data_IF_418742893557
#
_entry.id   IF_418742893557
#
_cell.length_a   1.000
_cell.length_b   1.000
_cell.length_c   1.000
_cell.angle_alpha   90.00
_cell.angle_beta   90.00
_cell.angle_gamma   90.00
#
_symmetry.space_group_name_H-M   'P 1'
#
loop_
_entity.id
_entity.type
_entity.pdbx_description
1 polymer ?
#
# COMPACT_ATOMS: atom_id res chain seq x y z
N UNK A 1 -0.89 20.36 49.24
CA UNK A 1 -0.69 18.86 49.59
C UNK A 1 -0.25 18.83 48.09
N UNK A 2 1.28 18.72 47.81
CA UNK A 2 2.14 17.70 47.74
C UNK A 2 2.23 16.72 46.20
N UNK A 3 2.69 16.57 45.47
CA UNK A 3 4.38 16.15 45.87
C UNK A 3 5.44 16.22 44.86
N UNK A 4 6.18 16.87 45.03
CA UNK A 4 7.58 16.52 44.27
C UNK A 4 8.46 15.38 43.96
N UNK A 5 8.29 14.74 42.56
CA UNK A 5 9.58 14.06 42.26
C UNK A 5 10.58 14.57 41.20
N UNK A 6 11.60 15.64 41.78
CA UNK A 6 12.56 15.09 41.01
C UNK A 6 13.58 13.35 41.35
N UNK A 7 14.25 13.24 40.23
CA UNK A 7 15.46 13.74 39.36
C UNK A 7 15.80 12.39 38.64
N UNK A 8 17.27 12.17 38.11
CA UNK A 8 17.62 13.45 37.34
C UNK A 8 18.19 12.07 35.98
N UNK A 9 19.29 13.29 35.06
CA UNK A 9 19.95 11.97 34.32
C UNK A 9 21.39 11.57 34.95
N UNK A 10 22.28 11.40 34.39
CA UNK A 10 22.91 11.39 33.17
C UNK A 10 23.38 10.29 32.50
N UNK A 11 23.38 10.30 30.63
CA UNK A 11 24.47 9.72 29.73
C UNK A 11 25.62 8.67 29.72
N UNK A 12 26.51 8.61 29.38
CA UNK A 12 26.78 7.96 27.73
C UNK A 12 28.00 7.27 27.49
N UNK A 13 28.10 6.03 27.08
CA UNK A 13 29.31 5.37 26.78
C UNK A 13 29.22 4.00 25.89
N UNK A 14 29.20 3.88 24.38
CA UNK A 14 30.65 4.15 24.09
C UNK A 14 30.63 2.04 24.05
N UNK A 15 31.48 1.71 22.84
CA UNK A 15 32.83 1.05 22.78
C UNK A 15 32.50 0.66 21.45
N UNK A 16 33.26 1.27 20.05
CA UNK A 16 33.68 0.67 19.49
C UNK A 16 35.34 0.06 19.41
N UNK A 17 34.98 -1.75 19.07
CA UNK A 17 36.33 -2.09 19.17
C UNK A 17 36.39 -2.05 17.61
N UNK A 18 37.93 -1.65 17.42
CA UNK A 18 38.84 -1.41 16.19
C UNK A 18 39.53 -2.66 16.28
N UNK A 19 39.41 -3.70 16.13
CA UNK A 19 40.94 -4.82 15.90
C UNK A 19 40.25 -5.65 15.06
N UNK A 20 41.04 -6.37 14.09
CA UNK A 20 43.05 -6.16 14.33
C UNK A 20 43.31 -6.00 12.79
N UNK A 21 44.01 -5.12 12.10
CA UNK A 21 45.44 -5.91 11.31
C UNK A 21 45.70 -6.68 11.34
N UNK A 22 45.75 -7.43 10.78
CA UNK A 22 47.01 -8.47 10.60
C UNK A 22 47.47 -8.73 8.86
N UNK A 23 48.41 -8.15 8.19
CA UNK A 23 48.97 -8.72 6.72
C UNK A 23 49.66 -10.05 7.04
N UNK A 24 48.98 -10.69 5.90
CA UNK A 24 50.19 -11.53 5.34
C UNK A 24 50.04 -11.90 3.65
N UNK A 25 50.67 -11.67 2.87
CA UNK A 25 50.86 -11.77 1.25
C UNK A 25 51.89 -12.72 0.85
N UNK A 26 51.11 -13.34 0.13
CA UNK A 26 51.45 -14.42 -0.87
C UNK A 26 50.35 -15.33 -1.24
N UNK A 27 50.10 -16.22 -2.05
CA UNK A 27 49.54 -17.33 -2.67
C UNK A 27 48.53 -17.44 -4.31
N UNK A 28 48.53 -16.84 -5.10
CA UNK A 28 48.42 -17.55 -6.16
C UNK A 28 48.21 -18.42 -6.24
N UNK A 29 47.14 -19.23 -6.52
CA UNK A 29 46.68 -20.43 -7.36
C UNK A 29 45.50 -20.65 -6.46
N UNK A 30 44.92 -21.25 -7.80
CA UNK A 30 43.32 -22.65 -7.50
C UNK A 30 42.00 -21.47 -7.51
N UNK A 31 41.11 -20.91 -8.68
CA UNK A 31 39.94 -20.96 -8.71
C UNK A 31 39.27 -22.52 -8.13
N UNK A 32 38.43 -22.27 -7.57
CA UNK A 32 37.69 -23.60 -7.82
C UNK A 32 36.29 -22.98 -8.18
N UNK A 33 35.74 -23.72 -9.10
CA UNK A 33 34.74 -24.21 -10.08
C UNK A 33 33.77 -24.04 -9.61
N UNK A 34 32.91 -22.93 -10.83
CA UNK A 34 31.36 -23.08 -10.28
C UNK A 34 30.61 -23.04 -9.07
N UNK A 35 30.52 -22.25 -9.09
CA UNK A 35 29.64 -22.01 -7.79
C UNK A 35 28.34 -20.96 -9.12
N UNK A 36 27.30 -22.12 -9.34
CA UNK A 36 25.85 -21.12 -9.97
C UNK A 36 25.65 -20.16 -8.92
N UNK A 37 26.12 -19.24 -9.99
CA UNK A 37 25.27 -17.46 -9.31
C UNK A 37 23.65 -18.22 -9.06
N UNK A 38 23.23 -18.30 -7.97
CA UNK A 38 21.69 -18.08 -7.83
C UNK A 38 21.57 -16.82 -7.92
N UNK A 39 20.94 -16.83 -9.29
CA UNK A 39 20.01 -15.40 -9.78
C UNK A 39 19.17 -15.63 -8.53
N UNK A 40 19.55 -13.66 -8.11
CA UNK A 40 18.32 -12.96 -7.03
C UNK A 40 16.76 -14.08 -7.86
N UNK A 41 16.20 -14.73 -7.54
CA UNK A 41 14.83 -15.41 -7.89
C UNK A 41 14.26 -14.30 -7.88
N UNK A 42 13.79 -13.71 -9.20
CA UNK A 42 12.98 -12.63 -8.94
C UNK A 42 11.98 -13.22 -8.40
N UNK A 43 11.47 -12.14 -7.13
CA UNK A 43 10.56 -12.45 -6.23
C UNK A 43 9.12 -13.24 -7.27
N UNK A 44 8.27 -14.22 -7.41
CA UNK A 44 7.65 -14.35 -8.00
C UNK A 44 6.75 -13.95 -8.09
N UNK A 45 6.55 -12.95 -9.40
CA UNK A 45 5.68 -11.99 -9.17
C UNK A 45 4.14 -12.54 -9.26
N UNK A 46 3.75 -11.39 -8.61
CA UNK A 46 2.10 -12.30 -8.31
C UNK A 46 1.27 -11.61 -9.47
N UNK A 47 0.83 -12.63 -10.37
CA UNK A 47 -0.02 -11.86 -11.86
C UNK A 47 -0.87 -10.78 -11.44
N UNK A 48 -0.63 -9.73 -12.10
CA UNK A 48 -1.48 -8.53 -11.91
C UNK A 48 -3.49 -9.13 -12.18
N UNK A 49 -4.06 -8.40 -10.92
CA UNK A 49 -5.23 -8.96 -11.22
C UNK A 49 -5.88 -7.48 -12.05
N UNK A 50 -6.73 -8.28 -12.90
CA UNK A 50 -7.64 -7.13 -13.69
C UNK A 50 -9.36 -7.76 -13.83
N UNK A 51 -10.30 -6.68 -14.07
CA UNK A 51 -11.26 -6.83 -14.34
C UNK A 51 -11.84 -5.75 -15.10
N UNK A 52 -12.16 -6.09 -16.55
CA UNK A 52 -12.18 -5.38 -17.66
C UNK A 52 -13.86 -4.47 -17.54
N UNK A 53 -13.73 -3.17 -17.76
CA UNK A 53 -14.71 -2.72 -17.78
C UNK A 53 -16.32 -2.52 -18.42
N UNK A 54 -17.53 -2.45 -17.51
CA UNK A 54 -18.49 -3.00 -17.89
C UNK A 54 -19.09 -1.99 -18.02
N UNK A 55 -20.73 -2.32 -18.69
CA UNK A 55 -21.42 -1.00 -18.87
C UNK A 55 -22.37 -0.44 -17.40
N UNK A 56 -22.10 -1.34 -16.17
CA UNK A 56 -22.46 -0.73 -15.14
C UNK A 56 -21.04 -1.02 -13.84
N UNK A 57 -20.41 -1.70 -14.29
CA UNK A 57 -19.03 -2.10 -13.31
C UNK A 57 -17.69 -1.51 -14.11
N UNK A 58 -16.91 -1.43 -12.58
CA UNK A 58 -15.46 -0.42 -13.16
C UNK A 58 -14.83 -1.59 -13.58
N UNK A 59 -13.56 -0.72 -14.30
CA UNK A 59 -12.81 -1.29 -14.64
C UNK A 59 -11.85 -1.62 -13.62
N UNK A 60 -11.11 -2.60 -13.01
CA UNK A 60 -10.42 -2.99 -11.84
C UNK A 60 -8.98 -3.48 -12.57
N UNK A 61 -7.89 -2.44 -12.29
CA UNK A 61 -6.73 -2.83 -12.50
C UNK A 61 -5.84 -2.85 -11.37
N UNK A 62 -5.37 -3.80 -10.61
CA UNK A 62 -4.71 -4.28 -9.30
C UNK A 62 -2.63 -4.58 -9.38
N UNK A 63 -2.17 -3.92 -9.88
CA UNK A 63 -0.42 -4.54 -9.97
C UNK A 63 -0.09 -4.70 -8.84
N UNK A 64 -0.05 -5.77 -8.28
CA UNK A 64 0.41 -6.08 -7.16
C UNK A 64 1.67 -5.65 -6.39
N UNK A 65 2.63 -5.96 -8.02
CA UNK A 65 4.59 -5.47 -8.17
C UNK A 65 4.93 -4.48 -7.46
N UNK A 66 3.86 -3.30 -7.55
CA UNK A 66 4.33 -1.77 -7.48
C UNK A 66 3.11 -1.24 -6.43
N UNK A 67 1.96 -2.26 -6.01
CA UNK A 67 1.13 -1.61 -5.07
C UNK A 67 -0.08 -0.76 -5.81
N UNK A 68 -0.05 -0.67 -6.80
CA UNK A 68 -1.21 0.31 -7.85
C UNK A 68 -2.44 -0.37 -7.50
N UNK A 69 -3.55 -0.03 -7.58
CA UNK A 69 -5.19 -0.58 -7.28
C UNK A 69 -5.86 0.65 -8.55
N UNK A 70 -6.44 0.48 -9.09
CA UNK A 70 -6.93 1.79 -10.17
C UNK A 70 -8.54 1.17 -10.29
N UNK A 71 -9.57 1.58 -9.94
CA UNK A 71 -10.71 1.29 -10.45
C UNK A 71 -11.45 2.25 -11.32
N UNK A 72 -11.84 2.65 -12.72
CA UNK A 72 -12.07 2.95 -13.03
C UNK A 72 -13.83 3.30 -14.18
N UNK A 73 -14.44 4.44 -13.93
CA UNK A 73 -15.64 4.27 -15.01
C UNK A 73 -17.13 4.05 -13.88
N UNK A 74 -17.65 3.28 -14.51
CA UNK A 74 -19.24 3.18 -13.62
C UNK A 74 -18.79 2.09 -12.46
N UNK A 75 -19.62 2.37 -11.37
CA UNK A 75 -19.55 1.65 -10.49
C UNK A 75 -21.06 1.35 -9.77
N UNK A 76 -21.91 1.11 -10.58
CA UNK A 76 -23.47 0.24 -10.54
C UNK A 76 -23.72 -1.14 -10.54
N UNK A 77 -23.24 -2.02 -10.32
CA UNK A 77 -23.19 -3.45 -10.46
C UNK A 77 -24.55 -3.91 -10.09
N UNK A 78 -25.38 -4.75 -10.50
CA UNK A 78 -26.36 -5.49 -10.00
C UNK A 78 -26.56 -6.07 -8.39
N UNK A 79 -25.34 -6.51 -8.11
CA UNK A 79 -24.71 -6.68 -7.12
C UNK A 79 -23.42 -6.63 -6.75
N UNK A 80 -23.09 -5.58 -5.98
CA UNK A 80 -22.23 -4.71 -5.44
C UNK A 80 -21.23 -5.78 -4.82
N UNK A 81 -21.95 -6.16 -3.34
CA UNK A 81 -21.14 -7.24 -2.83
C UNK A 81 -20.45 -8.20 -3.46
N UNK A 82 -20.73 -8.95 -4.15
CA UNK A 82 -20.86 -10.25 -4.98
C UNK A 82 -19.31 -9.94 -6.37
N UNK A 83 -19.54 -8.23 -6.79
CA UNK A 83 -18.89 -7.97 -7.92
C UNK A 83 -17.66 -7.18 -6.83
N UNK A 84 -17.33 -6.67 -5.30
CA UNK A 84 -16.31 -6.66 -4.61
C UNK A 84 -15.37 -7.32 -4.37
N UNK A 85 -15.91 -8.71 -3.73
CA UNK A 85 -15.69 -9.82 -3.10
C UNK A 85 -14.42 -10.34 -4.26
N UNK A 86 -14.92 -10.56 -5.67
CA UNK A 86 -13.65 -10.94 -6.41
C UNK A 86 -12.16 -9.31 -6.34
N UNK A 87 -12.61 -8.20 -5.82
CA UNK A 87 -11.24 -7.75 -5.71
C UNK A 87 -10.57 -8.05 -4.18
N UNK A 88 -11.68 -8.10 -3.11
CA UNK A 88 -11.40 -8.24 -1.76
C UNK A 88 -10.61 -9.87 -1.59
N UNK A 89 -10.68 -10.68 -1.98
CA UNK A 89 -10.48 -12.06 -2.23
C UNK A 89 -8.59 -11.90 -2.50
N UNK A 90 -8.20 -11.14 -3.61
CA UNK A 90 -6.48 -11.29 -3.66
C UNK A 90 -6.31 -10.15 -2.96
N UNK A 91 -6.75 -9.05 -2.34
CA UNK A 91 -6.33 -8.00 -1.81
C UNK A 91 -5.87 -8.54 -0.58
N UNK A 92 -6.98 -9.06 0.31
CA UNK A 92 -6.98 -8.71 1.88
C UNK A 92 -5.48 -9.48 2.21
N UNK A 93 -5.17 -11.06 1.25
CA UNK A 93 -4.02 -11.30 1.56
C UNK A 93 -2.57 -10.77 1.35
N UNK A 94 -2.63 -10.16 0.57
CA UNK A 94 -1.68 -8.97 -0.08
C UNK A 94 -1.47 -7.86 0.86
N UNK A 95 -2.56 -7.33 1.62
CA UNK A 95 -2.00 -6.23 2.32
C UNK A 95 -1.78 -7.28 3.87
N UNK A 96 -2.34 -8.41 4.24
CA UNK A 96 -1.54 -9.39 5.25
C UNK A 96 -0.18 -9.48 4.87
N UNK A 97 0.26 -9.94 3.90
CA UNK A 97 1.61 -10.15 3.82
C UNK A 97 2.39 -8.84 3.47
N UNK A 98 2.18 -7.61 3.43
CA UNK A 98 2.59 -6.30 3.46
C UNK A 98 3.46 -5.73 4.13
N UNK A 99 4.79 -6.19 4.45
CA UNK A 99 5.52 -5.59 5.41
C UNK A 99 6.50 -4.20 4.71
N UNK A 100 5.74 -3.06 5.31
CA UNK A 100 6.39 -1.93 4.57
C UNK A 100 6.57 -1.67 3.25
N UNK A 101 5.24 -1.80 2.54
CA UNK A 101 4.88 -1.53 1.40
C UNK A 101 4.37 -0.31 0.98
N UNK A 102 4.15 0.35 -0.12
CA UNK A 102 3.66 1.43 -0.71
C UNK A 102 2.59 0.74 -1.08
N UNK A 103 1.00 1.12 -1.30
CA UNK A 103 0.00 1.34 -1.72
C UNK A 103 -0.94 2.49 -1.98
N UNK A 104 -1.27 2.40 -3.83
CA UNK A 104 -1.86 3.53 -3.85
C UNK A 104 -3.01 2.88 -4.39
N UNK A 105 -4.04 3.95 -3.90
CA UNK A 105 -5.45 3.53 -4.49
C UNK A 105 -6.25 5.05 -5.37
N UNK A 106 -6.35 4.32 -6.50
CA UNK A 106 -6.67 5.88 -7.45
C UNK A 106 -7.93 5.21 -7.86
N UNK A 107 -9.70 6.03 -7.64
CA UNK A 107 -10.69 6.13 -7.85
C UNK A 107 -10.83 7.02 -8.75
N UNK A 108 -11.06 6.85 -10.25
CA UNK A 108 -11.27 7.36 -11.12
C UNK A 108 -13.01 7.12 -11.92
N UNK A 109 -13.96 7.04 -10.96
CA UNK A 109 -15.06 6.73 -11.05
C UNK A 109 -16.02 8.51 -11.80
N UNK A 110 -16.92 7.41 -12.32
CA UNK A 110 -17.70 8.52 -13.38
C UNK A 110 -19.33 8.34 -13.43
N UNK A 111 -19.46 7.31 -12.18
CA UNK A 111 -20.90 7.45 -11.47
C UNK A 111 -20.72 6.60 -10.59
N UNK A 112 -21.23 6.65 -9.17
CA UNK A 112 -21.14 5.66 -7.89
C UNK A 112 -22.67 5.56 -7.55
N UNK A 113 -23.16 4.78 -7.41
CA UNK A 113 -24.59 3.85 -6.51
C UNK A 113 -24.30 4.12 -5.30
N UNK A 114 -25.22 3.71 -4.16
CA UNK A 114 -24.97 3.22 -2.74
C UNK A 114 -24.17 2.31 -2.38
N UNK A 115 -24.56 1.13 -2.69
CA UNK A 115 -24.27 -0.11 -2.45
C UNK A 115 -22.74 -0.10 -3.09
N UNK A 116 -22.43 0.24 -3.88
CA UNK A 116 -20.72 0.41 -4.56
C UNK A 116 -20.28 1.15 -3.47
N UNK A 117 -20.71 2.46 -3.22
CA UNK A 117 -20.18 3.54 -2.18
C UNK A 117 -19.95 2.43 -0.58
N UNK A 118 -20.33 1.77 -0.19
CA UNK A 118 -20.74 0.82 1.24
C UNK A 118 -19.37 0.05 0.81
N UNK A 119 -19.51 -0.48 0.00
CA UNK A 119 -18.17 -1.50 -0.57
C UNK A 119 -16.79 -1.01 -0.84
N UNK A 120 -17.03 0.49 -1.13
CA UNK A 120 -15.46 1.30 -1.36
C UNK A 120 -15.10 1.78 0.07
N UNK A 121 -16.35 1.88 0.78
CA UNK A 121 -15.60 2.43 2.19
C UNK A 121 -14.71 1.29 3.09
N UNK A 122 -15.64 -0.17 3.05
CA UNK A 122 -14.85 -1.25 2.97
C UNK A 122 -13.36 -1.74 2.57
N UNK A 123 -13.19 -1.11 1.42
CA UNK A 123 -12.01 -0.95 0.57
C UNK A 123 -11.17 -0.26 1.47
N UNK A 124 -11.58 1.31 1.80
CA UNK A 124 -11.17 2.31 2.19
C UNK A 124 -10.33 1.59 4.24
N UNK A 125 -11.14 1.01 4.57
CA UNK A 125 -10.90 0.45 5.57
C UNK A 125 -9.84 -0.62 5.70
N UNK A 126 -9.79 -1.66 5.08
CA UNK A 126 -8.98 -2.43 4.75
C UNK A 126 -7.41 -1.89 4.20
N UNK A 127 -7.38 -0.64 3.22
CA UNK A 127 -5.91 -0.24 3.54
C UNK A 127 -5.78 0.92 4.89
N UNK A 128 -6.63 1.56 5.33
CA UNK A 128 -6.32 1.81 6.29
C UNK A 128 -6.00 1.19 7.59
N UNK A 129 -5.87 -0.22 8.00
CA UNK A 129 -5.71 -0.96 8.26
C UNK A 129 -4.24 -1.58 8.46
N UNK A 130 -3.48 -1.34 6.56
CA UNK A 130 -2.67 -1.48 6.61
C UNK A 130 -1.98 -0.17 6.81
N UNK A 131 -2.18 0.97 6.73
CA UNK A 131 -1.26 2.05 7.30
C UNK A 131 -1.76 1.70 8.21
N UNK A 132 -2.20 1.28 9.01
CA UNK A 132 -2.12 1.11 10.62
C UNK A 132 -0.95 0.74 11.39
N UNK A 133 -0.77 -0.29 9.92
CA UNK A 133 0.54 -1.35 10.52
C UNK A 133 1.63 -1.07 9.92
N UNK A 134 1.80 0.27 9.45
CA UNK A 134 3.22 0.91 8.96
C UNK A 134 3.23 1.01 7.57
N UNK A 135 2.00 0.51 6.52
CA UNK A 135 2.53 0.34 5.07
C UNK A 135 2.04 1.93 4.78
N UNK A 136 2.49 2.12 3.97
CA UNK A 136 2.47 3.31 3.25
C UNK A 136 1.33 3.70 2.15
N UNK A 137 -0.24 4.16 2.48
CA UNK A 137 -1.43 3.80 1.69
C UNK A 137 -2.06 5.04 1.56
N UNK A 138 -2.11 5.38 0.11
CA UNK A 138 -2.59 6.54 -0.10
C UNK A 138 -4.05 6.24 -1.07
N UNK A 139 -4.94 6.92 -0.92
CA UNK A 139 -6.10 7.57 -1.90
C UNK A 139 -6.01 8.29 -2.68
N UNK A 140 -6.67 8.21 -4.01
CA UNK A 140 -6.66 9.62 -4.82
C UNK A 140 -7.96 9.32 -5.51
N UNK A 141 -8.80 10.50 -5.35
CA UNK A 141 -10.35 10.26 -5.92
C UNK A 141 -10.22 11.49 -7.10
N UNK A 142 -10.55 10.87 -8.69
CA UNK A 142 -10.58 11.81 -9.11
C UNK A 142 -12.20 11.61 -9.35
N UNK A 143 -12.69 12.80 -9.27
CA UNK A 143 -14.50 12.75 -9.37
C UNK A 143 -14.52 14.02 -9.76
N UNK A 144 -15.62 14.19 -10.90
CA UNK A 144 -16.16 15.64 -11.60
C UNK A 144 -16.95 16.44 -10.29
N UNK A 145 -16.70 17.86 -10.34
CA UNK A 145 -16.73 18.83 -9.01
C UNK A 145 -18.75 18.84 -9.32
N UNK A 146 -19.36 18.31 -10.38
CA UNK A 146 -21.06 18.42 -10.38
C UNK A 146 -22.02 17.08 -10.20
N UNK A 147 -21.33 16.35 -9.93
CA UNK A 147 -21.33 14.84 -8.88
C UNK A 147 -22.00 14.83 -7.84
N UNK A 148 -22.59 15.45 -7.72
CA UNK A 148 -23.01 15.15 -5.90
C UNK A 148 -23.13 13.78 -4.81
N UNK A 149 -22.56 13.02 -5.95
CA UNK A 149 -23.02 11.57 -5.23
C UNK A 149 -21.33 11.43 -4.87
N UNK A 150 -20.98 10.85 -6.23
CA UNK A 150 -19.28 11.40 -5.67
C UNK A 150 -18.72 12.04 -4.78
N UNK A 151 -19.02 13.65 -4.85
CA UNK A 151 -18.83 14.21 -3.34
C UNK A 151 -18.78 14.49 -2.56
N UNK A 152 -20.30 13.65 -2.38
CA UNK A 152 -20.65 13.09 -0.81
C UNK A 152 -19.83 11.76 -0.43
N UNK A 153 -19.77 11.09 -1.29
CA UNK A 153 -18.22 10.01 -1.07
C UNK A 153 -17.37 10.44 -0.40
N UNK A 154 -16.28 11.13 -1.11
CA UNK A 154 -15.31 12.06 -1.16
C UNK A 154 -15.15 12.48 0.09
N UNK A 155 -16.62 13.41 0.48
CA UNK A 155 -16.50 13.85 1.96
C UNK A 155 -16.09 12.66 3.21
N UNK A 156 -16.77 11.71 2.49
CA UNK A 156 -17.38 10.86 3.70
C UNK A 156 -15.81 10.17 3.77
N UNK A 157 -15.08 9.73 2.84
CA UNK A 157 -14.20 9.05 3.00
C UNK A 157 -12.52 10.36 3.34
N UNK A 158 -13.20 11.74 3.24
CA UNK A 158 -12.17 12.43 4.51
C UNK A 158 -12.18 12.47 5.57
N UNK A 159 -13.55 12.33 6.15
CA UNK A 159 -14.12 12.42 7.36
C UNK A 159 -13.84 10.84 8.33
N UNK A 160 -13.72 9.90 7.47
CA UNK A 160 -13.51 8.86 8.31
C UNK A 160 -12.42 7.86 8.22
N UNK A 161 -11.52 8.63 6.82
CA UNK A 161 -10.06 8.12 6.80
C UNK A 161 -9.31 9.29 5.98
N UNK A 162 -9.21 10.01 7.18
CA UNK A 162 -8.37 11.18 6.49
C UNK A 162 -6.61 10.61 6.37
N UNK A 163 -6.14 10.31 7.11
CA UNK A 163 -4.84 9.53 7.02
C UNK A 163 -4.49 8.88 5.32
N UNK A 164 -5.54 8.10 4.59
CA UNK A 164 -5.45 7.92 3.08
C UNK A 164 -5.61 9.08 2.32
N UNK A 165 -6.10 9.69 2.33
CA UNK A 165 -6.20 11.45 1.70
C UNK A 165 -5.09 12.30 1.61
N UNK A 166 -4.47 12.44 3.19
CA UNK A 166 -3.45 12.90 3.19
C UNK A 166 -1.82 13.23 2.78
N UNK A 167 -1.83 12.31 1.90
CA UNK A 167 -0.66 12.04 1.08
C UNK A 167 -0.07 12.87 -0.32
N UNK A 168 1.41 13.45 -0.23
CA UNK A 168 1.48 13.77 -1.58
C UNK A 168 1.20 13.34 -2.97
N UNK A 169 0.62 14.24 -3.34
CA UNK A 169 0.85 14.28 -4.99
C UNK A 169 2.69 14.40 -5.38
N UNK A 170 3.24 13.60 -4.56
CA UNK A 170 4.40 13.56 -5.73
C UNK A 170 4.17 12.98 -7.25
N UNK A 171 4.15 14.56 -7.80
CA UNK A 171 4.41 14.63 -9.03
C UNK A 171 5.45 13.75 -9.82
N UNK A 172 5.18 13.19 -10.65
CA UNK A 172 5.52 12.53 -11.22
C UNK A 172 6.25 13.28 -12.57
N UNK A 173 7.38 13.69 -12.37
CA UNK A 173 8.43 14.87 -12.87
C UNK A 173 9.22 13.99 -14.03
#
# INVERSE_FOLDING_TARGET
MAEAFGQPGPAPAAVIVLQQRHSTLAGFTTLPRDRPMLSPALPVARPDFYLAPGAATPEVDFRFHSGRLLLRGVSCPEDAAAFYDRLFRPLTPYLAGLDHGEVALTLALTRLDADSANQLLTLADLLNNAQAKGSRVHCHVFHDEDDARLQAFHRVLAHEFPGLLAAPLAQVA
#
